data_IF_425869860037
#
_entry.id   IF_425869860037
#
_cell.length_a   1.000
_cell.length_b   1.000
_cell.length_c   1.000
_cell.angle_alpha   90.00
_cell.angle_beta   90.00
_cell.angle_gamma   90.00
#
_symmetry.space_group_name_H-M   'P 1'
#
loop_
_entity.id
_entity.type
_entity.pdbx_description
1 polymer ?
#
# COMPACT_ATOMS: atom_id res chain seq x y z
N UNK A 1 -2.34 20.36 13.82
CA UNK A 1 -1.57 20.52 12.05
C UNK A 1 0.24 19.98 12.68
N UNK A 2 0.97 20.43 13.87
CA UNK A 2 2.16 20.12 13.89
C UNK A 2 2.63 17.91 13.63
N UNK A 3 1.35 17.39 14.52
CA UNK A 3 1.25 16.06 15.09
C UNK A 3 0.52 15.40 13.96
N UNK A 4 -0.05 15.93 12.49
CA UNK A 4 -0.66 15.56 11.12
C UNK A 4 0.99 15.34 9.98
N UNK A 5 1.70 16.90 10.59
CA UNK A 5 2.76 16.46 9.81
C UNK A 5 3.44 15.35 10.20
N UNK A 6 3.78 15.26 11.20
CA UNK A 6 5.17 14.51 11.56
C UNK A 6 4.56 13.06 11.91
N UNK A 7 3.01 12.63 11.90
CA UNK A 7 2.49 11.51 11.24
C UNK A 7 2.83 11.04 10.28
N UNK A 8 2.53 12.17 8.90
CA UNK A 8 2.49 11.53 7.69
C UNK A 8 4.02 11.33 7.30
N UNK A 9 5.03 12.31 7.99
CA UNK A 9 6.76 11.93 7.50
C UNK A 9 6.77 10.28 8.41
N UNK A 10 6.63 10.27 9.32
CA UNK A 10 6.47 9.06 10.03
C UNK A 10 6.26 7.63 8.75
N UNK A 11 4.98 7.97 8.62
CA UNK A 11 4.46 6.84 7.56
C UNK A 11 4.96 6.77 6.33
N UNK A 12 5.33 7.78 5.77
CA UNK A 12 5.97 8.17 4.63
C UNK A 12 7.63 7.49 4.45
N UNK A 13 8.53 7.71 5.35
CA UNK A 13 9.46 6.64 5.87
C UNK A 13 8.99 5.56 6.26
N UNK A 14 8.51 5.06 6.94
CA UNK A 14 7.97 3.30 7.00
C UNK A 14 7.59 2.58 5.92
N UNK A 15 7.04 3.55 5.15
CA UNK A 15 6.81 3.48 3.60
C UNK A 15 7.52 2.90 2.68
N UNK A 16 8.52 4.07 2.66
CA UNK A 16 9.48 3.88 1.54
C UNK A 16 10.43 3.02 2.41
N UNK A 17 10.58 2.37 3.07
CA UNK A 17 11.49 1.30 4.02
C UNK A 17 10.54 0.01 3.42
N UNK A 18 10.02 -0.17 3.48
CA UNK A 18 9.11 -1.32 3.36
C UNK A 18 8.58 -1.24 1.89
N UNK A 19 8.73 -0.73 1.48
CA UNK A 19 8.17 -0.83 -0.30
C UNK A 19 9.76 -0.69 -1.13
N UNK A 20 10.92 -0.14 -0.66
CA UNK A 20 11.85 0.20 -1.06
C UNK A 20 13.07 -1.28 -0.52
N UNK A 21 12.91 -1.75 0.71
CA UNK A 21 13.76 -3.50 1.02
C UNK A 21 13.39 -4.57 0.25
N UNK A 22 11.95 -4.65 0.26
CA UNK A 22 11.98 -5.68 -0.72
C UNK A 22 11.76 -5.59 -1.97
N UNK A 23 11.98 -4.65 -2.51
CA UNK A 23 12.22 -4.68 -4.23
C UNK A 23 13.40 -4.42 -4.26
N UNK A 24 14.33 -3.76 -3.71
CA UNK A 24 15.54 -3.79 -3.69
C UNK A 24 16.02 -5.62 -3.44
N UNK A 25 15.66 -6.18 -2.78
CA UNK A 25 16.09 -7.82 -2.68
C UNK A 25 15.60 -8.54 -3.39
N UNK A 26 14.52 -8.30 -3.82
CA UNK A 26 13.94 -8.68 -5.18
C UNK A 26 14.88 -7.98 -6.32
N UNK A 27 14.99 -7.39 -6.49
CA UNK A 27 16.17 -6.81 -7.81
C UNK A 27 17.32 -7.60 -7.79
N UNK A 28 17.75 -7.51 -6.74
CA UNK A 28 19.52 -8.48 -6.25
C UNK A 28 19.31 -9.77 -6.88
N UNK A 29 18.13 -10.73 -5.99
CA UNK A 29 17.89 -11.98 -6.26
C UNK A 29 17.75 -12.38 -7.89
N UNK A 30 17.20 -11.61 -8.65
CA UNK A 30 17.03 -11.55 -9.61
C UNK A 30 18.08 -11.61 -10.75
N UNK A 31 18.90 -11.73 -10.24
CA UNK A 31 20.74 -12.11 -10.63
C UNK A 31 21.06 -13.38 -10.11
N UNK A 32 20.38 -13.64 -9.27
CA UNK A 32 20.92 -15.60 -8.81
C UNK A 32 19.98 -16.39 -8.61
N UNK A 33 20.65 -17.55 -8.39
CA UNK A 33 19.31 -18.69 -8.95
C UNK A 33 18.45 -18.84 -7.81
N UNK A 34 18.43 -18.29 -7.26
CA UNK A 34 17.66 -18.79 -5.77
C UNK A 34 15.98 -17.39 -5.86
N UNK A 35 15.68 -17.48 -7.20
CA UNK A 35 14.60 -16.67 -7.55
C UNK A 35 12.64 -17.19 -6.83
N UNK A 36 13.16 -18.26 -6.11
CA UNK A 36 11.78 -18.91 -5.66
C UNK A 36 11.67 -18.13 -3.89
N UNK A 37 13.22 -17.86 -3.70
CA UNK A 37 12.57 -17.56 -2.07
C UNK A 37 12.47 -16.24 -2.25
N UNK A 38 12.95 -15.47 -2.86
CA UNK A 38 12.70 -14.19 -3.02
C UNK A 38 11.28 -13.69 -3.47
N UNK A 39 10.46 -14.07 -4.35
CA UNK A 39 9.02 -14.20 -3.88
C UNK A 39 8.32 -14.46 -3.18
N UNK A 40 8.73 -15.22 -1.97
CA UNK A 40 7.73 -15.27 -0.93
C UNK A 40 8.18 -14.04 -0.19
N UNK A 41 9.57 -13.60 0.08
CA UNK A 41 9.79 -12.58 1.07
C UNK A 41 9.19 -11.31 0.27
N UNK A 42 9.32 -11.10 -0.42
CA UNK A 42 8.20 -10.21 -1.45
C UNK A 42 6.76 -9.81 -1.29
N UNK A 43 6.04 -11.17 -1.25
CA UNK A 43 4.83 -11.25 -0.71
C UNK A 43 4.63 -10.93 0.86
N UNK A 44 5.54 -11.90 1.28
CA UNK A 44 5.38 -11.31 2.90
C UNK A 44 5.34 -9.84 3.46
N UNK A 45 6.46 -9.27 3.10
CA UNK A 45 6.22 -7.80 2.94
C UNK A 45 5.15 -6.64 2.32
N UNK A 46 4.53 -7.35 0.72
CA UNK A 46 3.50 -6.80 0.53
C UNK A 46 2.72 -6.86 1.54
N UNK A 47 2.55 -7.51 2.08
CA UNK A 47 1.00 -7.63 3.48
C UNK A 47 1.61 -6.84 4.86
N UNK A 48 2.84 -7.34 5.37
CA UNK A 48 3.15 -6.28 6.08
C UNK A 48 2.65 -4.22 5.81
N UNK A 49 3.23 -4.53 4.23
CA UNK A 49 2.79 -3.06 4.12
C UNK A 49 1.26 -2.99 3.81
N UNK A 50 0.86 -3.22 3.49
CA UNK A 50 -0.80 -3.55 3.25
C UNK A 50 -1.42 -3.45 5.07
N UNK A 51 -0.72 -4.09 6.02
CA UNK A 51 -1.60 -4.05 7.09
C UNK A 51 -1.45 -2.63 7.67
N UNK A 52 0.19 -2.51 7.55
CA UNK A 52 0.44 -0.41 8.23
C UNK A 52 -0.71 0.21 7.19
N UNK A 53 -0.57 0.06 6.27
CA UNK A 53 -1.42 1.43 5.20
C UNK A 53 -2.90 0.99 5.95
N UNK A 54 -3.20 0.17 5.95
CA UNK A 54 -4.61 -0.05 6.48
C UNK A 54 -5.03 0.61 7.72
N UNK A 55 -4.01 0.35 8.94
CA UNK A 55 -3.56 0.79 10.19
C UNK A 55 -3.49 2.33 10.22
N UNK A 56 -2.35 3.00 9.44
CA UNK A 56 -2.29 4.11 8.99
C UNK A 56 -3.76 4.79 8.22
N UNK A 57 -4.10 4.70 7.56
CA UNK A 57 -5.62 5.02 6.67
C UNK A 57 -6.53 5.00 7.93
N UNK A 58 -6.80 4.09 8.43
CA UNK A 58 -7.81 4.22 9.61
C UNK A 58 -7.56 5.04 10.61
N UNK A 59 -6.49 5.19 11.36
CA UNK A 59 -5.84 6.43 11.84
C UNK A 59 -6.34 7.58 11.27
N UNK A 60 -5.56 8.12 10.46
CA UNK A 60 -5.99 9.33 9.75
C UNK A 60 -7.20 9.52 9.11
N UNK A 61 -8.32 8.57 8.70
CA UNK A 61 -9.76 8.54 8.90
C UNK A 61 -10.55 9.15 9.97
N UNK A 62 -10.71 8.27 11.20
CA UNK A 62 -10.83 8.84 12.33
C UNK A 62 -10.50 9.80 13.15
N UNK A 63 -8.77 10.07 12.99
CA UNK A 63 -8.75 11.27 14.03
C UNK A 63 -8.34 12.20 13.29
N UNK A 64 -7.85 12.27 12.14
CA UNK A 64 -7.32 13.85 11.35
C UNK A 64 -8.53 13.39 10.30
N UNK A 65 -9.77 12.71 10.19
CA UNK A 65 -10.80 13.20 9.51
C UNK A 65 -10.49 13.50 8.34
N UNK A 66 -9.47 12.77 7.88
CA UNK A 66 -9.39 12.79 6.67
C UNK A 66 -9.88 12.61 5.30
N UNK A 67 -11.25 13.01 4.36
CA UNK A 67 -11.61 12.39 3.10
C UNK A 67 -11.03 11.59 2.56
N UNK A 68 -9.85 11.94 1.85
CA UNK A 68 -9.24 11.44 0.90
C UNK A 68 -8.90 9.70 1.29
N UNK A 69 -8.43 9.54 2.69
CA UNK A 69 -8.01 8.45 3.40
C UNK A 69 -9.58 7.57 3.66
N UNK A 70 -10.91 8.12 3.82
CA UNK A 70 -11.57 7.20 3.87
C UNK A 70 -12.19 7.17 2.56
N UNK A 71 -12.05 7.51 1.45
CA UNK A 71 -12.45 6.79 0.03
C UNK A 71 -11.38 6.07 -0.14
N UNK A 72 -9.99 5.62 -0.04
CA UNK A 72 -8.85 4.38 -0.06
C UNK A 72 -9.56 3.44 0.46
N UNK A 73 -9.65 3.46 2.04
CA UNK A 73 -10.10 2.91 2.71
C UNK A 73 -11.59 1.95 2.01
N UNK A 74 -12.96 2.91 1.42
CA UNK A 74 -13.58 2.39 0.68
C UNK A 74 -13.17 1.52 -0.40
N UNK A 75 -12.39 1.90 -1.25
CA UNK A 75 -11.85 1.63 -2.24
C UNK A 75 -11.18 0.00 -1.85
N UNK A 76 -10.18 -0.46 -0.86
CA UNK A 76 -9.58 -1.43 -0.01
C UNK A 76 -10.73 -2.03 0.25
N UNK A 77 -11.59 -1.74 0.56
CA UNK A 77 -13.00 -2.45 1.40
C UNK A 77 -13.58 -3.59 0.12
N UNK A 78 -14.21 -2.70 -0.58
CA UNK A 78 -14.53 -2.99 -2.04
C UNK A 78 -13.52 -4.20 -2.78
N UNK A 79 -11.99 -3.74 -2.48
CA UNK A 79 -10.96 -5.05 -3.79
C UNK A 79 -11.27 -5.91 -2.55
N UNK A 80 -11.38 -6.02 -1.44
CA UNK A 80 -11.55 -7.05 -0.64
C UNK A 80 -13.01 -7.54 -0.59
N UNK A 81 -14.18 -7.61 -0.85
CA UNK A 81 -14.77 -7.86 -0.63
C UNK A 81 -15.13 -8.39 -2.42
N UNK A 82 -14.72 -8.50 -3.37
CA UNK A 82 -14.39 -8.78 -4.91
C UNK A 82 -13.51 -10.00 -4.72
N UNK A 83 -12.41 -9.61 -3.88
CA UNK A 83 -11.93 -11.51 -3.47
C UNK A 83 -12.50 -12.14 -3.14
N UNK A 84 -13.23 -11.76 -1.89
CA UNK A 84 -14.19 -12.71 -1.57
C UNK A 84 -14.77 -13.12 -2.08
N UNK A 85 -15.78 -12.88 -2.86
CA UNK A 85 -16.91 -12.97 -3.76
C UNK A 85 -16.30 -13.80 -5.06
N UNK A 86 -14.98 -13.73 -5.68
CA UNK A 86 -13.79 -14.89 -6.57
C UNK A 86 -13.30 -15.75 -5.73
N UNK A 87 -13.27 -15.88 -4.31
CA UNK A 87 -13.10 -17.13 -3.91
C UNK A 87 -14.14 -18.07 -3.52
N UNK A 88 -15.38 -17.61 -3.11
CA UNK A 88 -17.14 -17.87 -2.85
C UNK A 88 -17.37 -18.30 -4.42
N UNK A 89 -17.56 -17.64 -5.59
CA UNK A 89 -18.16 -17.93 -6.46
C UNK A 89 -17.56 -18.91 -7.61
N UNK A 90 -16.08 -18.83 -7.27
CA UNK A 90 -15.11 -19.46 -8.87
C UNK A 90 -14.75 -20.76 -7.76
N UNK A 91 -14.67 -21.17 -7.03
CA UNK A 91 -13.81 -22.34 -5.95
C UNK A 91 -12.50 -21.86 -5.70
N UNK A 92 -12.51 -20.54 -5.62
CA UNK A 92 -11.13 -19.93 -5.03
C UNK A 92 -9.96 -19.78 -5.82
N UNK A 93 -9.08 -19.04 -5.24
CA UNK A 93 -8.33 -18.47 -6.26
C UNK A 93 -7.11 -19.49 -6.34
N UNK A 94 -7.01 -20.48 -5.33
CA UNK A 94 -6.62 -21.74 -5.58
C UNK A 94 -6.72 -22.50 -6.76
N UNK A 95 -7.88 -22.35 -6.73
CA UNK A 95 -8.34 -23.19 -7.96
C UNK A 95 -7.57 -23.62 -9.41
N UNK A 96 -7.11 -24.52 -9.66
CA UNK A 96 -6.20 -24.60 -11.34
C UNK A 96 -6.81 -24.06 -12.25
N UNK A 97 -8.66 -24.10 -12.10
CA UNK A 97 -9.18 -23.60 -13.46
C UNK A 97 -9.16 -22.21 -13.67
N UNK A 98 -8.68 -21.20 -12.82
CA UNK A 98 -8.56 -20.03 -12.82
C UNK A 98 -7.66 -19.49 -13.82
N UNK A 99 -7.61 -18.83 -14.46
CA UNK A 99 -6.59 -17.94 -15.36
C UNK A 99 -5.38 -17.38 -14.43
N UNK A 100 -4.16 -17.65 -14.89
CA UNK A 100 -2.74 -17.47 -14.15
C UNK A 100 -2.85 -15.71 -14.00
N UNK A 101 -3.41 -15.39 -15.07
CA UNK A 101 -3.55 -13.88 -15.14
C UNK A 101 -4.64 -13.29 -14.38
N UNK A 102 -5.72 -13.61 -13.82
CA UNK A 102 -6.80 -13.32 -12.86
C UNK A 102 -5.77 -13.36 -11.25
N UNK A 103 -5.32 -14.66 -10.99
CA UNK A 103 -4.09 -14.99 -10.25
C UNK A 103 -3.58 -13.10 -9.80
N UNK A 104 -2.81 -13.49 -10.83
CA UNK A 104 -1.65 -12.37 -10.74
C UNK A 104 -2.09 -10.83 -10.70
N UNK A 105 -3.04 -10.90 -11.34
CA UNK A 105 -4.05 -9.49 -10.90
C UNK A 105 -4.32 -8.88 -9.64
N UNK A 106 -5.04 -10.25 -9.30
CA UNK A 106 -5.75 -10.05 -7.57
C UNK A 106 -4.24 -10.02 -6.37
N UNK A 107 -3.43 -10.73 -6.52
CA UNK A 107 -2.48 -10.86 -5.55
C UNK A 107 -0.99 -10.25 -5.89
N UNK A 108 -0.58 -9.33 -7.09
CA UNK A 108 0.41 -8.72 -6.96
C UNK A 108 -0.05 -7.25 -7.68
N UNK A 109 -0.31 -7.21 -8.72
CA UNK A 109 -0.67 -6.26 -9.53
C UNK A 109 -1.91 -5.03 -8.89
N UNK A 110 -3.24 -5.76 -8.52
CA UNK A 110 -4.14 -4.72 -7.69
C UNK A 110 -3.44 -4.26 -6.03
N UNK A 111 -3.08 -5.04 -5.48
CA UNK A 111 -1.94 -4.24 -4.16
C UNK A 111 -1.42 -3.87 -4.62
N UNK A 112 -0.19 -3.77 -5.32
CA UNK A 112 0.71 -2.91 -5.49
C UNK A 112 0.05 -1.50 -6.19
N UNK A 113 -0.78 -1.57 -6.84
CA UNK A 113 -1.59 -0.37 -7.02
C UNK A 113 -2.40 0.66 -6.10
N UNK A 114 -2.58 -0.21 -5.10
CA UNK A 114 -3.63 0.20 -3.93
C UNK A 114 -2.26 1.12 -2.62
N UNK A 115 -1.28 0.02 -3.04
CA UNK A 115 0.00 0.39 -2.49
C UNK A 115 0.35 1.69 -2.88
N UNK A 116 0.56 1.88 -4.06
CA UNK A 116 1.10 3.49 -4.85
C UNK A 116 0.23 4.40 -4.70
N UNK A 117 -0.81 4.26 -4.54
CA UNK A 117 -2.21 4.96 -4.29
C UNK A 117 -2.42 5.65 -2.98
N UNK A 118 -2.32 4.99 -2.14
CA UNK A 118 -1.69 5.13 -0.36
C UNK A 118 -0.53 6.40 -0.80
N UNK A 119 0.32 5.65 -1.15
CA UNK A 119 1.73 6.38 -0.82
C UNK A 119 1.53 8.06 -1.85
N UNK A 120 1.16 7.66 -2.74
CA UNK A 120 1.10 9.02 -3.20
C UNK A 120 -0.13 10.32 -3.08
N UNK A 121 -0.89 9.53 -1.83
CA UNK A 121 -1.74 10.44 -1.36
C UNK A 121 -1.20 10.99 -0.02
N UNK A 122 0.17 9.92 0.80
CA UNK A 122 0.10 10.13 1.82
C UNK A 122 1.22 11.65 1.17
N UNK A 123 2.40 11.32 0.11
CA UNK A 123 3.63 12.19 -0.18
C UNK A 123 2.84 13.84 -0.97
N UNK A 124 1.48 13.47 -1.49
CA UNK A 124 0.62 14.68 -1.58
C UNK A 124 0.14 15.80 -0.74
N UNK A 125 -0.33 15.33 0.87
CA UNK A 125 -0.51 15.11 1.92
C UNK A 125 -0.08 16.05 2.78
N UNK A 126 1.92 15.62 2.92
CA UNK A 126 2.50 16.28 3.05
C UNK A 126 3.28 17.20 2.64
N UNK A 127 3.86 17.45 1.59
CA UNK A 127 3.55 18.49 0.52
C UNK A 127 3.00 20.07 0.78
N UNK A 128 1.58 19.52 0.53
CA UNK A 128 0.38 20.55 1.25
C UNK A 128 0.83 21.13 2.81
N UNK A 129 1.01 20.28 3.46
CA UNK A 129 1.02 20.17 4.93
C UNK A 129 2.29 21.05 5.70
N UNK A 130 3.66 21.09 3.93
CA UNK A 130 4.83 21.79 4.17
C UNK A 130 4.69 22.74 3.79
N UNK A 131 4.14 23.35 2.79
CA UNK A 131 3.74 23.87 1.90
C UNK A 131 2.56 25.11 2.78
N UNK A 132 1.74 25.21 3.59
CA UNK A 132 1.00 26.01 4.31
C UNK A 132 1.54 26.25 5.56
N UNK A 133 2.74 25.91 5.96
CA UNK A 133 3.68 26.24 6.78
C UNK A 133 4.61 27.37 6.54
N UNK A 134 4.94 27.23 5.46
CA UNK A 134 5.79 28.79 4.69
C UNK A 134 4.94 29.23 4.23
N UNK A 135 4.82 30.56 5.13
CA UNK A 135 4.01 31.79 4.94
C UNK A 135 4.87 32.45 3.94
N UNK A 136 4.09 33.34 3.23
CA UNK A 136 5.11 34.60 2.26
C UNK A 136 5.87 35.33 3.00
N UNK A 137 5.41 35.69 4.36
CA UNK A 137 6.37 36.40 5.54
C UNK A 137 7.83 35.40 6.23
N UNK A 138 7.54 34.37 5.70
CA UNK A 138 8.65 33.37 7.14
C UNK A 138 9.96 33.45 5.39
N UNK A 139 9.80 33.94 4.59
CA UNK A 139 10.77 34.06 3.46
C UNK A 139 11.96 35.50 3.15
#
# INVERSE_FOLDING_TARGET
>A
MLAHKKFLTVDLILQSIFIGGPLAYIFIDMFSSAFGTSLIFGLLALLVIGAWQLISGLVMAIVFKDPLRRKYLIGVGVFFLLVFLLNSLMGGIGDSSLPYTVKMLTWIVIPIAIACWYYLITYRDLQQAKAKMETFWDL
#
